data_IF_531182082706
#
_entry.id   IF_531182082706
#
_cell.length_a   1.000
_cell.length_b   1.000
_cell.length_c   1.000
_cell.angle_alpha   90.00
_cell.angle_beta   90.00
_cell.angle_gamma   90.00
#
_symmetry.space_group_name_H-M   'P 1'
#
loop_
_entity.id
_entity.type
_entity.pdbx_description
1 polymer ?
#
# COMPACT_ATOMS: atom_id res chain seq x y z
N UNK A 1 14.91 -1.36 -15.68
CA UNK A 1 13.82 -1.54 -16.39
C UNK A 1 14.10 -2.85 -16.59
N UNK A 2 15.01 -4.21 -15.67
CA UNK A 2 14.44 -5.47 -16.02
C UNK A 2 14.01 -6.09 -15.11
N UNK A 3 14.12 -5.92 -13.92
CA UNK A 3 12.85 -6.60 -13.10
C UNK A 3 11.97 -6.87 -12.60
N UNK A 4 10.97 -6.30 -13.38
CA UNK A 4 9.52 -6.45 -13.70
C UNK A 4 9.63 -7.44 -14.34
N UNK A 5 9.90 -7.41 -15.48
CA UNK A 5 9.94 -8.67 -17.17
C UNK A 5 10.48 -9.82 -16.47
N UNK A 6 11.57 -10.02 -15.70
CA UNK A 6 11.80 -11.29 -15.12
C UNK A 6 10.88 -11.94 -14.34
N UNK A 7 10.43 -10.95 -13.27
CA UNK A 7 8.89 -11.58 -12.79
C UNK A 7 7.85 -11.86 -13.30
N UNK A 8 7.61 -11.36 -14.60
CA UNK A 8 6.93 -11.99 -15.43
C UNK A 8 7.36 -13.48 -15.57
N UNK A 9 8.02 -13.59 -16.63
CA UNK A 9 8.54 -14.48 -17.28
C UNK A 9 9.24 -15.58 -16.29
N UNK A 10 9.13 -15.67 -14.50
CA UNK A 10 9.42 -16.90 -13.94
C UNK A 10 8.25 -17.18 -13.63
N UNK A 11 7.14 -16.69 -13.70
CA UNK A 11 5.42 -17.21 -13.24
C UNK A 11 4.70 -17.18 -14.57
N UNK A 12 5.10 -16.93 -15.39
CA UNK A 12 4.15 -17.54 -16.72
C UNK A 12 4.65 -19.03 -17.04
N UNK A 13 6.16 -19.46 -17.06
CA UNK A 13 6.49 -20.62 -17.29
C UNK A 13 5.81 -22.02 -16.57
N UNK A 14 4.95 -22.92 -17.60
CA UNK A 14 4.28 -23.55 -17.76
C UNK A 14 5.04 -25.15 -16.34
N UNK A 15 6.12 -24.81 -16.18
CA UNK A 15 6.78 -25.63 -15.28
C UNK A 15 7.17 -24.96 -14.06
N UNK A 16 6.52 -24.04 -13.68
CA UNK A 16 6.98 -23.35 -12.08
C UNK A 16 6.16 -24.22 -11.00
N UNK A 17 6.76 -24.64 -10.53
CA UNK A 17 5.98 -25.54 -9.01
C UNK A 17 5.47 -24.80 -7.98
N UNK A 18 5.20 -23.31 -8.22
CA UNK A 18 4.37 -22.67 -7.17
C UNK A 18 3.09 -22.32 -7.56
N UNK A 19 2.69 -22.61 -8.90
CA UNK A 19 1.52 -22.65 -9.39
C UNK A 19 0.44 -22.89 -8.64
N UNK A 20 0.57 -23.96 -7.84
CA UNK A 20 -0.53 -24.27 -7.04
C UNK A 20 -0.46 -23.37 -5.82
N UNK A 21 0.13 -22.20 -5.68
CA UNK A 21 0.39 -21.78 -4.01
C UNK A 21 -0.35 -20.70 -3.66
N UNK A 22 -0.26 -19.76 -5.17
CA UNK A 22 -1.03 -18.71 -5.27
C UNK A 22 -2.13 -18.52 -5.74
N UNK A 23 -3.27 -18.32 -4.62
CA UNK A 23 -4.44 -18.19 -5.48
C UNK A 23 -5.16 -17.09 -6.19
N UNK A 24 -5.71 -17.14 -7.20
CA UNK A 24 -6.67 -16.47 -7.72
C UNK A 24 -6.82 -14.99 -7.62
N UNK A 25 -7.30 -14.64 -6.13
CA UNK A 25 -7.41 -13.43 -5.18
C UNK A 25 -6.09 -12.85 -5.36
N UNK A 26 -5.27 -13.47 -5.03
CA UNK A 26 -3.59 -13.07 -4.94
C UNK A 26 -2.85 -12.15 -5.97
N UNK A 27 -3.77 -13.23 -6.83
CA UNK A 27 -2.96 -12.52 -8.54
C UNK A 27 -4.00 -10.91 -8.66
N UNK A 28 -4.80 -10.90 -8.84
CA UNK A 28 -5.78 -9.62 -9.04
C UNK A 28 -5.26 -8.39 -8.10
N UNK A 29 -4.63 -8.56 -6.77
CA UNK A 29 -3.87 -8.03 -5.89
C UNK A 29 -2.56 -7.49 -6.82
N UNK A 30 -1.93 -8.48 -6.94
CA UNK A 30 -0.74 -8.16 -7.51
C UNK A 30 -0.51 -7.20 -8.83
N UNK A 31 -1.53 -7.37 -10.09
CA UNK A 31 -1.68 -6.90 -11.32
C UNK A 31 -2.33 -4.93 -10.22
N UNK A 32 -3.26 -5.69 -9.38
CA UNK A 32 -3.37 -4.03 -8.83
C UNK A 32 -2.23 -3.29 -8.44
N UNK A 33 -1.44 -3.74 -7.48
CA UNK A 33 -0.39 -2.62 -6.70
C UNK A 33 0.78 -2.74 -7.94
N UNK A 34 1.13 -3.25 -8.54
CA UNK A 34 2.32 -3.55 -10.04
C UNK A 34 1.76 -2.76 -11.10
N UNK A 35 0.58 -2.42 -11.41
CA UNK A 35 0.06 -1.73 -12.39
C UNK A 35 0.86 -0.44 -12.53
N UNK A 36 1.20 -0.70 -14.21
CA UNK A 36 1.33 0.93 -15.11
C UNK A 36 -0.06 1.71 -15.46
N UNK A 37 -1.17 0.84 -14.82
CA UNK A 37 -2.82 1.71 -15.22
C UNK A 37 -2.79 2.59 -14.22
N UNK A 38 -1.86 2.41 -12.82
CA UNK A 38 -2.73 3.69 -12.30
C UNK A 38 -2.06 4.77 -12.20
N UNK A 39 -0.48 4.44 -12.89
CA UNK A 39 -0.20 5.90 -13.38
C UNK A 39 -0.84 6.34 -14.17
N UNK A 40 -1.34 5.02 -15.32
CA UNK A 40 -1.69 6.07 -17.06
C UNK A 40 -3.06 6.83 -16.39
N UNK A 41 -3.91 5.97 -15.13
CA UNK A 41 -5.00 6.43 -14.67
C UNK A 41 -4.88 7.86 -14.02
N UNK A 42 -4.22 7.98 -13.15
CA UNK A 42 -3.69 9.03 -12.69
C UNK A 42 -3.76 10.03 -13.52
N UNK A 43 -2.76 9.75 -14.62
CA UNK A 43 -2.74 10.47 -15.59
C UNK A 43 -4.13 11.32 -16.43
N UNK A 44 -4.93 10.30 -16.64
CA UNK A 44 -7.19 10.65 -16.80
C UNK A 44 -7.16 11.76 -16.02
N UNK A 45 -7.32 11.14 -14.55
CA UNK A 45 -8.10 11.88 -13.73
C UNK A 45 -7.54 11.39 -11.93
N UNK A 46 -6.48 12.36 -11.67
CA UNK A 46 -6.25 12.16 -10.31
C UNK A 46 -7.20 11.83 -8.96
N UNK A 47 -8.44 12.43 -9.28
CA UNK A 47 -8.99 12.80 -8.04
C UNK A 47 -9.80 11.60 -7.59
N UNK A 48 -10.03 10.81 -8.68
CA UNK A 48 -10.94 9.51 -8.98
C UNK A 48 -10.09 8.11 -8.19
N UNK A 49 -8.57 8.91 -8.44
CA UNK A 49 -7.35 7.85 -7.25
C UNK A 49 -7.16 8.04 -5.95
N UNK A 50 -7.38 9.51 -5.85
CA UNK A 50 -7.25 10.02 -4.45
C UNK A 50 -8.56 9.92 -3.75
N UNK A 51 -9.48 9.79 -4.03
CA UNK A 51 -10.65 9.51 -3.42
C UNK A 51 -11.64 8.56 -4.09
N UNK A 52 -11.34 7.31 -3.99
CA UNK A 52 -12.01 6.31 -4.92
C UNK A 52 -12.85 5.81 -4.19
N UNK A 53 -14.15 5.46 -5.25
CA UNK A 53 -15.54 5.37 -4.66
C UNK A 53 -15.60 3.58 -4.44
N UNK A 54 -14.74 3.23 -5.16
CA UNK A 54 -14.71 1.84 -4.93
C UNK A 54 -13.88 1.06 -3.86
N UNK A 55 -13.12 2.04 -2.92
CA UNK A 55 -12.45 1.08 -1.33
C UNK A 55 -13.64 1.30 -0.99
N UNK A 56 -13.71 0.52 0.28
CA UNK A 56 -14.60 0.46 1.47
C UNK A 56 -14.51 1.39 2.56
N UNK A 57 -15.18 1.83 3.54
CA UNK A 57 -14.98 2.32 4.73
C UNK A 57 -13.33 1.64 5.23
N UNK A 58 -13.52 1.07 5.80
CA UNK A 58 -12.25 0.21 6.47
C UNK A 58 -11.04 0.53 5.49
N UNK A 59 -10.96 0.66 4.23
CA UNK A 59 -9.72 0.68 3.58
C UNK A 59 -9.35 2.21 3.67
N UNK A 60 -10.19 3.00 3.63
CA UNK A 60 -9.78 4.31 3.18
C UNK A 60 -9.35 5.14 4.18
N UNK A 61 -9.08 5.02 5.74
CA UNK A 61 -8.03 5.35 6.46
C UNK A 61 -6.65 4.60 6.43
N UNK A 62 -6.18 3.92 5.55
CA UNK A 62 -4.84 3.25 5.18
C UNK A 62 -4.89 3.50 3.56
N UNK A 63 -5.30 4.73 3.24
CA UNK A 63 -5.10 5.03 1.73
C UNK A 63 -4.27 6.43 2.31
N UNK A 64 -2.50 6.18 1.34
CA UNK A 64 -1.75 6.87 1.54
C UNK A 64 -1.69 7.82 0.22
N UNK A 65 -2.38 8.88 -0.39
CA UNK A 65 -2.09 8.96 -1.52
C UNK A 65 -2.56 8.49 -2.43
N UNK A 66 -3.67 7.81 -2.18
CA UNK A 66 -4.43 6.53 -3.32
C UNK A 66 -4.11 5.52 -3.05
N UNK A 67 -3.71 4.67 -2.46
CA UNK A 67 -3.39 3.55 -2.45
C UNK A 67 -2.37 3.16 -1.04
N UNK A 68 -2.09 2.37 -0.69
CA UNK A 68 -1.57 2.18 0.80
C UNK A 68 -0.09 2.21 1.01
N UNK A 69 -0.01 2.82 2.54
CA UNK A 69 1.26 3.68 3.44
C UNK A 69 2.34 2.75 3.22
N UNK A 70 3.68 2.98 2.67
CA UNK A 70 5.12 2.01 2.18
C UNK A 70 5.44 1.31 3.82
N UNK A 71 5.01 2.09 4.66
CA UNK A 71 5.47 1.36 6.29
C UNK A 71 4.49 0.13 6.19
N UNK A 72 3.27 0.04 5.22
CA UNK A 72 2.20 -1.02 5.79
C UNK A 72 3.61 -2.44 5.29
N UNK A 73 4.34 -2.60 4.19
CA UNK A 73 5.09 -3.46 3.80
C UNK A 73 6.15 -3.74 4.52
N UNK A 74 7.05 -2.84 5.25
CA UNK A 74 8.37 -3.12 5.85
C UNK A 74 7.44 -3.44 7.70
N UNK A 75 6.31 -2.95 8.14
CA UNK A 75 5.46 -3.42 9.28
C UNK A 75 5.05 -4.97 9.00
N UNK A 76 4.62 -5.34 8.10
CA UNK A 76 4.40 -6.54 7.81
C UNK A 76 5.38 -7.76 7.61
N UNK A 77 6.00 -6.67 6.91
CA UNK A 77 7.51 -7.80 6.52
C UNK A 77 7.84 -7.91 8.48
N UNK A 78 8.54 -7.27 9.07
CA UNK A 78 8.66 -7.39 10.51
C UNK A 78 7.85 -8.50 11.64
N UNK A 79 6.31 -8.17 11.15
CA UNK A 79 5.61 -9.31 12.30
C UNK A 79 6.21 -10.90 11.40
N UNK A 80 6.60 -11.00 10.09
CA UNK A 80 6.65 -12.16 9.91
C UNK A 80 8.18 -12.55 10.95
N UNK A 81 8.88 -11.59 11.20
CA UNK A 81 10.13 -11.87 11.87
C UNK A 81 10.30 -11.68 13.37
N UNK A 82 9.65 -10.85 14.28
CA UNK A 82 9.21 -11.46 15.42
C UNK A 82 8.60 -12.33 15.63
N UNK A 83 7.78 -13.08 14.97
CA UNK A 83 6.70 -14.34 15.43
C UNK A 83 7.68 -15.52 15.58
N UNK A 84 8.97 -15.06 15.49
CA UNK A 84 10.10 -16.69 15.61
C UNK A 84 10.83 -16.69 17.34
N UNK A 85 10.44 -15.89 18.20
CA UNK A 85 11.50 -15.86 19.36
C UNK A 85 10.53 -16.13 20.66
N UNK A 86 9.33 -16.59 20.04
CA UNK A 86 8.23 -17.11 20.96
C UNK A 86 8.32 -18.92 21.14
N UNK A 87 8.77 -19.75 22.30
CA UNK A 87 8.71 -20.42 22.68
C UNK A 87 9.64 -21.87 21.72
N UNK A 88 10.79 -22.25 22.31
CA UNK A 88 11.16 -23.54 23.29
C UNK A 88 11.01 -23.37 24.45
N UNK A 89 9.63 -24.01 24.97
CA UNK A 89 8.93 -24.14 26.05
C UNK A 89 8.32 -25.63 25.92
N UNK A 90 9.11 -26.78 26.09
CA UNK A 90 8.26 -27.93 26.47
C UNK A 90 7.03 -28.02 27.09
N UNK A 91 6.12 -27.82 26.99
CA UNK A 91 4.84 -27.70 27.98
C UNK A 91 3.41 -28.20 27.78
N UNK A 92 3.11 -28.97 27.60
CA UNK A 92 1.57 -29.71 27.50
C UNK A 92 0.82 -29.13 27.80
N UNK A 93 -0.06 -28.18 26.91
CA UNK A 93 -1.25 -27.86 26.83
C UNK A 93 -2.20 -27.95 26.32
N UNK A 94 -3.46 -27.91 26.67
CA UNK A 94 -4.65 -28.48 26.40
C UNK A 94 -5.27 -27.63 25.52
N UNK A 95 -6.15 -28.58 24.40
CA UNK A 95 -6.23 -27.56 23.11
C UNK A 95 -7.48 -26.73 23.73
N UNK A 96 -7.59 -25.80 24.04
CA UNK A 96 -8.72 -24.43 23.95
C UNK A 96 -8.92 -23.86 22.49
N UNK A 97 -10.22 -23.87 21.86
CA UNK A 97 -9.99 -23.40 20.55
C UNK A 97 -9.63 -22.15 20.27
N UNK A 98 -8.76 -22.47 19.18
CA UNK A 98 -8.03 -21.07 18.67
C UNK A 98 -7.69 -21.37 17.28
N UNK A 99 -8.15 -19.89 16.85
CA UNK A 99 -8.49 -19.97 15.15
C UNK A 99 -7.62 -20.90 14.46
N UNK A 100 -8.46 -21.31 13.06
CA UNK A 100 -8.05 -22.20 11.73
C UNK A 100 -6.64 -21.07 11.26
N UNK A 101 -5.70 -21.19 11.64
CA UNK A 101 -4.44 -19.99 11.20
C UNK A 101 -3.68 -21.33 11.66
N UNK A 102 -3.66 -22.93 12.44
CA UNK A 102 -3.03 -23.32 12.79
C UNK A 102 -2.35 -24.82 11.78
N UNK A 103 -2.78 -24.45 10.06
CA UNK A 103 -3.28 -25.71 9.91
C UNK A 103 -1.78 -25.34 8.67
N UNK A 104 -1.05 -24.36 8.96
CA UNK A 104 0.20 -23.47 8.02
C UNK A 104 0.71 -24.40 8.22
N UNK A 105 1.35 -25.16 6.80
CA UNK A 105 2.34 -26.26 6.63
C UNK A 105 4.01 -25.39 6.99
N UNK A 106 4.27 -26.40 8.21
CA UNK A 106 5.86 -26.32 9.11
C UNK A 106 7.21 -25.67 8.56
N UNK A 107 6.90 -25.40 6.83
CA UNK A 107 7.86 -25.16 5.70
C UNK A 107 7.52 -23.47 5.93
N UNK A 108 6.33 -22.81 5.73
CA UNK A 108 5.88 -21.78 6.21
C UNK A 108 6.26 -20.82 7.31
N UNK A 109 6.06 -21.28 8.24
CA UNK A 109 6.59 -20.80 9.98
C UNK A 109 8.79 -21.18 10.09
N UNK A 110 8.62 -22.29 9.28
CA UNK A 110 10.63 -22.17 9.23
C UNK A 110 11.21 -20.94 8.54
N UNK A 111 10.68 -20.18 7.24
CA UNK A 111 11.48 -19.34 6.14
C UNK A 111 11.83 -17.90 6.47
N UNK A 112 10.99 -18.03 7.83
CA UNK A 112 11.47 -16.75 9.08
C UNK A 112 12.17 -16.89 9.80
N UNK A 113 12.32 -18.54 10.20
CA UNK A 113 13.24 -18.22 11.50
C UNK A 113 14.44 -18.24 11.00
N UNK A 114 15.42 -17.39 11.65
CA UNK A 114 17.06 -16.50 11.68
C UNK A 114 16.59 -16.10 9.95
N UNK A 115 15.85 -14.69 9.90
CA UNK A 115 16.33 -13.92 8.75
C UNK A 115 18.22 -13.44 8.81
N UNK A 116 18.04 -13.43 7.76
CA UNK A 116 19.50 -12.93 7.28
C UNK A 116 20.28 -11.70 7.61
N UNK A 117 21.08 -11.49 8.21
CA UNK A 117 21.57 -10.16 8.60
C UNK A 117 21.61 -8.95 7.42
N UNK A 118 21.64 -9.45 5.75
CA UNK A 118 21.76 -8.76 5.12
C UNK A 118 20.07 -8.04 5.06
N UNK A 119 19.18 -9.03 5.03
CA UNK A 119 17.78 -8.29 5.02
C UNK A 119 16.67 -7.47 6.04
N UNK A 120 18.32 -7.94 7.20
CA UNK A 120 17.17 -7.27 8.48
C UNK A 120 17.89 -5.82 8.01
N UNK A 121 19.41 -5.29 7.66
CA UNK A 121 20.30 -4.73 7.75
C UNK A 121 19.01 -3.65 6.32
N UNK A 122 18.77 -4.53 5.34
CA UNK A 122 18.05 -3.68 4.10
C UNK A 122 16.92 -3.36 4.93
N UNK A 123 16.09 -3.33 5.75
CA UNK A 123 14.70 -3.28 6.26
C UNK A 123 14.84 -2.44 6.80
N UNK A 124 15.94 -2.12 8.20
CA UNK A 124 16.25 -0.78 8.52
C UNK A 124 16.84 0.44 7.60
N UNK A 125 17.46 0.18 6.49
CA UNK A 125 17.74 1.22 5.63
C UNK A 125 16.56 1.61 4.51
N UNK A 126 15.77 0.48 4.57
CA UNK A 126 14.12 1.17 3.68
C UNK A 126 13.34 2.03 4.66
N UNK A 127 13.48 1.63 5.45
CA UNK A 127 12.83 2.27 6.66
C UNK A 127 13.23 3.77 7.12
N UNK A 128 14.81 3.80 7.07
CA UNK A 128 15.44 5.16 6.85
C UNK A 128 14.86 5.65 6.05
N UNK A 129 14.93 5.21 4.65
CA UNK A 129 15.16 6.31 3.42
C UNK A 129 13.17 6.60 3.58
N UNK A 130 12.07 5.68 4.36
CA UNK A 130 10.80 5.86 4.39
C UNK A 130 11.08 7.41 5.16
N UNK A 131 11.49 7.61 6.19
CA UNK A 131 11.36 8.61 7.10
C UNK A 131 11.45 9.56 6.50
N UNK A 132 12.20 10.09 5.51
CA UNK A 132 12.50 11.03 4.95
C UNK A 132 11.93 11.21 3.53
N UNK A 133 11.31 10.52 2.89
CA UNK A 133 10.79 10.11 1.62
C UNK A 133 9.31 10.62 2.13
N UNK A 134 8.77 9.79 3.32
CA UNK A 134 7.00 10.16 3.39
C UNK A 134 6.95 11.19 3.67
N UNK A 135 7.50 11.80 4.96
CA UNK A 135 7.38 13.41 5.47
C UNK A 135 7.18 14.33 4.13
N UNK A 136 8.23 14.57 3.60
CA UNK A 136 8.59 15.04 2.01
C UNK A 136 7.52 15.22 1.19
N UNK A 137 7.11 14.09 0.72
CA UNK A 137 5.57 14.02 -0.12
C UNK A 137 4.42 14.22 0.73
N UNK A 138 4.15 14.01 1.96
CA UNK A 138 3.54 14.59 2.94
C UNK A 138 3.06 16.02 2.80
N UNK A 139 4.30 16.91 2.98
CA UNK A 139 4.72 18.49 2.90
C UNK A 139 4.31 18.79 1.21
N UNK A 140 4.05 17.73 0.54
CA UNK A 140 3.88 18.28 -1.26
C UNK A 140 2.54 18.50 -1.27
N UNK A 141 1.98 17.18 -0.71
CA UNK A 141 0.23 17.49 -0.77
C UNK A 141 -0.49 18.42 -0.24
N UNK A 142 0.02 18.87 1.13
CA UNK A 142 -0.27 19.88 1.93
C UNK A 142 0.10 21.28 1.68
N UNK A 143 1.25 21.67 0.78
CA UNK A 143 1.39 22.86 -0.15
C UNK A 143 0.13 22.84 -1.10
N UNK A 144 0.16 21.75 -1.75
CA UNK A 144 -0.76 22.04 -3.19
C UNK A 144 -2.00 22.33 -2.80
N UNK A 145 -2.46 21.38 -1.49
CA UNK A 145 -3.77 21.60 -1.16
C UNK A 145 -4.07 23.05 -0.53
N UNK A 146 -3.07 23.61 0.42
CA UNK A 146 -2.86 25.17 0.66
C UNK A 146 -3.05 25.81 -0.52
N UNK A 147 -2.16 26.06 -1.50
CA UNK A 147 -1.88 27.06 -2.58
C UNK A 147 -3.19 26.81 -3.04
N UNK A 148 -4.05 25.68 -3.52
CA UNK A 148 -5.38 25.42 -3.77
C UNK A 148 -6.28 26.28 -3.24
N UNK A 149 -6.40 26.74 -1.68
CA UNK A 149 -7.52 26.93 -0.40
C UNK A 149 -7.20 28.87 -1.20
N UNK A 150 -5.43 29.14 -0.65
CA UNK A 150 -4.97 30.59 -0.82
C UNK A 150 -5.78 31.32 -2.01
N UNK A 151 -5.83 30.46 -3.10
CA UNK A 151 -6.26 31.23 -4.67
C UNK A 151 -7.70 31.14 -4.36
N UNK A 152 -8.51 29.91 -4.21
CA UNK A 152 -9.83 30.03 -4.46
C UNK A 152 -10.16 30.84 -3.41
N UNK A 153 -9.90 31.22 -1.99
CA UNK A 153 -9.95 32.13 -1.27
C UNK A 153 -9.61 33.78 -1.71
N UNK A 154 -8.58 33.90 -2.37
CA UNK A 154 -8.53 35.36 -3.21
C UNK A 154 -9.22 35.70 -4.35
N UNK A 155 -9.55 34.22 -5.13
CA UNK A 155 -10.29 34.78 -6.45
C UNK A 155 -11.91 34.84 -5.93
N UNK A 156 -12.56 34.57 -4.63
CA UNK A 156 -13.79 34.38 -4.24
C UNK A 156 -14.49 35.89 -4.48
N UNK A 157 -13.22 36.50 -3.71
CA UNK A 157 -13.88 38.24 -3.44
C UNK A 157 -13.75 39.24 -4.65
N UNK A 158 -12.95 38.82 -5.19
CA UNK A 158 -12.55 39.55 -6.45
C UNK A 158 -13.83 39.66 -8.10
N UNK A 159 -14.29 38.40 -8.11
CA UNK A 159 -15.56 38.06 -9.03
C UNK A 159 -16.66 38.55 -8.70
N UNK A 160 -17.39 38.98 -7.58
CA UNK A 160 -18.17 39.15 -7.70
C UNK A 160 -19.30 40.30 -8.49
N UNK A 161 -19.95 39.10 -9.37
CA UNK A 161 -20.60 40.03 -10.94
C UNK A 161 -19.56 39.72 -12.09
N UNK A 162 -18.35 39.19 -11.82
CA UNK A 162 -17.94 38.57 -13.61
C UNK A 162 -17.34 37.74 -13.23
N UNK A 163 -18.45 36.71 -13.74
CA UNK A 163 -18.45 34.59 -13.51
C UNK A 163 -17.59 34.44 -14.40
N UNK A 164 -17.39 34.61 -16.09
CA UNK A 164 -16.83 33.49 -16.88
C UNK A 164 -15.35 33.96 -16.67
N UNK A 165 -14.82 35.34 -16.79
CA UNK A 165 -13.32 35.54 -15.82
C UNK A 165 -12.80 34.66 -14.98
N UNK A 166 -13.39 34.72 -14.04
CA UNK A 166 -13.83 34.12 -12.54
C UNK A 166 -13.07 32.82 -13.14
N UNK A 167 -14.13 32.40 -13.81
CA UNK A 167 -13.91 30.83 -13.91
C UNK A 167 -13.01 30.03 -14.74
N UNK A 168 -12.18 31.14 -15.54
CA UNK A 168 -11.28 30.82 -16.34
C UNK A 168 -10.01 30.69 -15.36
N UNK A 169 -9.60 31.95 -14.38
CA UNK A 169 -8.88 31.80 -14.00
C UNK A 169 -8.72 31.36 -12.77
N UNK A 170 -9.77 30.62 -11.99
CA UNK A 170 -9.73 29.62 -11.02
C UNK A 170 -9.77 28.13 -11.29
N UNK A 171 -10.15 27.51 -12.85
CA UNK A 171 -10.02 26.57 -13.80
C UNK A 171 -8.36 26.56 -14.00
N UNK A 172 -7.81 27.25 -14.37
CA UNK A 172 -5.96 27.56 -15.00
C UNK A 172 -5.71 26.77 -13.61
N UNK A 173 -6.08 27.74 -12.26
CA UNK A 173 -5.17 27.48 -10.88
C UNK A 173 -5.41 26.19 -10.40
N UNK A 174 -7.02 25.39 -11.02
CA UNK A 174 -7.04 24.06 -9.90
C UNK A 174 -6.35 23.15 -10.91
N UNK A 175 -6.51 23.29 -12.33
CA UNK A 175 -5.16 22.60 -13.13
C UNK A 175 -3.91 22.46 -12.46
N UNK A 176 -3.44 23.49 -12.43
CA UNK A 176 -1.54 23.27 -12.25
C UNK A 176 -1.17 22.42 -10.53
N UNK A 177 -2.64 22.75 -9.58
CA UNK A 177 -2.72 22.56 -8.50
C UNK A 177 -3.17 20.50 -8.73
N UNK A 178 -3.77 20.51 -9.18
CA UNK A 178 -3.96 18.99 -9.94
C UNK A 178 -2.78 18.54 -10.59
N UNK A 179 -1.87 18.87 -11.54
CA UNK A 179 -0.68 18.66 -11.77
C UNK A 179 0.34 18.36 -10.84
N UNK A 180 0.56 19.41 -9.43
CA UNK A 180 1.27 18.84 -8.61
C UNK A 180 0.99 17.57 -8.04
N UNK A 181 -0.62 17.73 -7.46
CA UNK A 181 -1.02 16.71 -7.10
C UNK A 181 -0.48 15.26 -7.75
N UNK A 182 -0.63 15.37 -8.98
CA UNK A 182 -0.41 13.98 -10.19
C UNK A 182 1.01 13.64 -9.81
N UNK A 183 1.89 14.72 -9.88
CA UNK A 183 3.29 14.35 -9.45
C UNK A 183 3.62 13.50 -8.49
N UNK A 184 3.06 14.15 -6.97
CA UNK A 184 2.89 13.83 -5.83
C UNK A 184 2.21 12.15 -6.04
N UNK A 185 1.55 11.86 -6.50
CA UNK A 185 0.53 10.85 -6.51
C UNK A 185 1.56 9.42 -7.58
N UNK A 186 2.06 10.11 -8.25
CA UNK A 186 3.34 9.56 -9.15
C UNK A 186 4.52 8.82 -8.44
N UNK A 187 5.32 10.43 -7.76
CA UNK A 187 6.75 9.54 -6.71
C UNK A 187 5.90 8.48 -5.45
N UNK A 188 4.69 8.80 -5.15
CA UNK A 188 4.41 7.91 -3.89
C UNK A 188 4.13 6.60 -4.41
N UNK A 189 3.37 6.33 -5.98
CA UNK A 189 3.98 5.41 -6.15
C UNK A 189 5.46 4.43 -6.53
N UNK A 190 5.81 5.16 -7.20
CA UNK A 190 7.61 5.08 -7.63
C UNK A 190 7.81 4.57 -6.18
N UNK A 191 8.10 5.18 -5.20
CA UNK A 191 8.33 4.75 -3.84
C UNK A 191 7.63 3.16 -3.46
N UNK A 192 6.62 3.21 -3.21
CA UNK A 192 5.83 1.86 -2.89
C UNK A 192 6.45 0.80 -4.03
N UNK A 193 6.63 0.87 -5.14
CA UNK A 193 7.03 -0.05 -6.38
C UNK A 193 8.73 -0.45 -5.88
N UNK A 194 9.43 0.69 -5.72
CA UNK A 194 10.68 0.90 -4.86
C UNK A 194 10.74 -0.27 -3.40
N UNK A 195 9.87 0.21 -2.77
CA UNK A 195 10.35 -0.73 -1.30
C UNK A 195 9.85 -2.39 -1.79
N UNK A 196 8.84 -2.86 -2.46
CA UNK A 196 8.85 -4.05 -2.73
C UNK A 196 9.88 -4.61 -3.72
N UNK A 197 10.26 -3.27 -4.89
CA UNK A 197 11.71 -4.10 -5.54
C UNK A 197 12.72 -4.76 -4.39
N UNK A 198 12.84 -3.76 -3.58
CA UNK A 198 14.26 -3.71 -2.48
C UNK A 198 13.71 -5.30 -1.12
N UNK A 199 12.33 -4.99 -0.90
CA UNK A 199 12.27 -6.37 -0.47
C UNK A 199 12.52 -7.45 -0.80
N UNK A 200 11.82 -7.75 -2.59
CA UNK A 200 11.98 -8.77 -3.33
C UNK A 200 13.60 -8.92 -3.95
N UNK A 201 14.49 -8.11 -3.71
CA UNK A 201 15.85 -7.96 -4.35
C UNK A 201 16.55 -8.80 -2.81
N UNK A 202 16.17 -8.91 -1.55
CA UNK A 202 16.50 -9.57 -0.49
C UNK A 202 16.01 -11.01 -0.18
N UNK A 203 15.29 -11.34 -0.40
CA UNK A 203 14.60 -12.88 0.02
C UNK A 203 14.45 -13.43 -1.12
N UNK A 204 14.49 -14.88 -0.74
CA UNK A 204 14.62 -15.89 -1.79
C UNK A 204 13.13 -15.81 -1.90
N UNK A 205 12.61 -16.69 -3.33
CA UNK A 205 11.27 -16.85 -3.88
C UNK A 205 10.88 -17.15 -3.09
N UNK A 206 11.03 -18.28 -2.06
CA UNK A 206 9.84 -19.03 -0.80
C UNK A 206 9.48 -17.43 -0.30
N UNK A 207 10.35 -16.99 0.05
CA UNK A 207 10.09 -15.69 1.64
C UNK A 207 9.47 -14.63 0.59
N UNK A 208 9.28 -14.67 -0.43
CA UNK A 208 8.87 -13.53 -1.15
C UNK A 208 7.12 -14.34 -1.84
N UNK A 209 7.19 -15.35 -2.06
CA UNK A 209 5.87 -16.13 -2.13
C UNK A 209 4.96 -15.67 -0.76
N UNK A 210 5.89 -15.91 0.48
CA UNK A 210 4.58 -15.73 1.56
C UNK A 210 4.63 -14.52 2.29
N UNK A 211 5.68 -13.66 2.12
CA UNK A 211 5.82 -11.98 2.38
C UNK A 211 3.85 -11.37 1.36
N UNK A 212 3.99 -12.25 0.42
CA UNK A 212 2.94 -11.82 -0.68
C UNK A 212 1.80 -12.45 0.11
N UNK A 213 1.39 -13.04 0.26
CA UNK A 213 0.43 -14.25 0.22
C UNK A 213 -0.22 -13.42 1.71
N UNK A 214 0.37 -13.07 2.88
CA UNK A 214 0.34 -12.46 3.73
C UNK A 214 -0.53 -10.59 3.66
N UNK A 215 0.53 -10.36 2.89
CA UNK A 215 -0.26 -8.86 2.12
C UNK A 215 -1.22 -8.96 1.50
N UNK A 216 -1.62 -10.10 0.76
CA UNK A 216 -2.81 -10.80 0.61
C UNK A 216 -4.38 -11.00 1.65
N UNK A 217 -3.43 -12.07 2.60
CA UNK A 217 -4.57 -11.98 3.75
C UNK A 217 -4.71 -10.67 4.42
N UNK A 218 -3.99 -9.65 4.75
CA UNK A 218 -4.57 -8.63 5.41
C UNK A 218 -5.16 -7.81 4.61
N UNK A 219 -5.09 -7.79 3.09
CA UNK A 219 -6.08 -6.61 2.37
C UNK A 219 -7.68 -7.79 1.87
N UNK A 220 -7.46 -9.08 2.19
CA UNK A 220 -8.62 -9.52 1.95
C UNK A 220 -9.67 -9.26 3.78
N UNK A 221 -8.93 -9.14 4.89
CA UNK A 221 -8.91 -8.75 5.89
C UNK A 221 -9.95 -7.65 5.98
N UNK A 222 -9.54 -7.02 5.12
CA UNK A 222 -10.56 -5.33 4.82
C UNK A 222 -11.41 -5.81 4.57
N UNK A 223 -12.13 -6.91 3.87
CA UNK A 223 -13.38 -7.18 2.79
C UNK A 223 -14.35 -7.79 4.12
N UNK A 224 -13.46 -8.24 5.57
CA UNK A 224 -14.18 -8.86 6.50
C UNK A 224 -16.07 -8.40 6.48
N UNK A 225 -16.81 -8.91 6.37
CA UNK A 225 -18.55 -8.61 6.16
C UNK A 225 -18.65 -8.05 7.74
N UNK A 226 -18.24 -8.51 8.89
CA UNK A 226 -18.92 -8.88 10.02
C UNK A 226 -17.75 -7.45 10.85
N UNK A 227 -16.52 -6.90 10.21
CA UNK A 227 -15.68 -6.08 11.32
C UNK A 227 -16.20 -5.30 10.13
N UNK A 228 -16.36 -5.16 9.13
CA UNK A 228 -17.34 -4.06 8.24
C UNK A 228 -18.59 -3.57 8.79
N UNK A 229 -19.38 -4.06 9.40
CA UNK A 229 -20.54 -3.76 9.69
C UNK A 229 -20.51 -3.39 11.09
N UNK A 230 -19.75 -3.60 12.07
CA UNK A 230 -19.06 -2.93 13.21
C UNK A 230 -18.09 -1.90 13.23
N UNK A 231 -17.56 -1.88 12.12
CA UNK A 231 -17.08 -0.55 12.38
C UNK A 231 -17.60 0.64 11.71
N UNK A 232 -19.13 0.23 10.86
CA UNK A 232 -20.31 1.02 10.24
C UNK A 232 -20.85 1.34 11.17
N UNK A 233 -21.53 0.51 12.38
CA UNK A 233 -21.81 1.16 13.29
C UNK A 233 -21.09 1.71 14.75
N UNK A 234 -20.23 1.83 14.60
CA UNK A 234 -19.17 3.21 15.10
C UNK A 234 -19.13 3.97 14.56
N UNK A 235 -20.16 4.85 15.38
CA UNK A 235 -20.28 6.06 15.97
C UNK A 235 -19.72 6.77 16.63
N UNK A 236 -18.24 7.05 16.18
CA UNK A 236 -17.47 7.47 17.69
C UNK A 236 -17.17 9.08 16.90
N UNK A 237 -17.49 10.29 17.23
CA UNK A 237 -17.34 11.47 16.66
C UNK A 237 -15.77 11.15 16.84
N UNK A 238 -15.40 12.03 15.70
CA UNK A 238 -13.90 12.18 15.48
C UNK A 238 -14.16 13.82 16.22
N UNK A 239 -13.43 14.08 17.28
CA UNK A 239 -13.26 15.01 17.71
C UNK A 239 -11.72 15.76 17.28
#
# INVERSE_FOLDING_TARGET
MPSTALFFHFFAAPCCPLLPVISPPTWRWFTTISRPTTDLAASNDVAQLLYPKWRNSLEKPFLWLGDFHPYLFTNLLRSFLDDGDDDDDDGDHEVGETCSFCDTPWQILMAWKNPSETLMARIEQIECALRLMVPALVARVRNAHLGLFDRVAADWGLFEGKREGAKAAIGKTVMGQMDEMLGVFLDANRLRKSVHAEIFGETNVYQAALFLEGLAQFFVGFRDHELLSEFERCTVPIN
#
